data_IF_675788366366
#
_entry.id   IF_675788366366
#
_cell.length_a   1.000
_cell.length_b   1.000
_cell.length_c   1.000
_cell.angle_alpha   90.00
_cell.angle_beta   90.00
_cell.angle_gamma   90.00
#
_symmetry.space_group_name_H-M   'P 1'
#
loop_
_entity.id
_entity.type
_entity.pdbx_description
1 polymer ?
#
# COMPACT_ATOMS: atom_id res chain seq x y z
N UNK A 1 -29.31 -5.03 50.96
CA UNK A 1 -28.48 -4.27 49.99
C UNK A 1 -29.28 -4.21 48.43
N UNK A 2 -29.34 -3.24 47.88
CA UNK A 2 -30.18 -3.01 46.67
C UNK A 2 -29.36 -3.68 45.28
N UNK A 3 -29.71 -4.22 44.65
CA UNK A 3 -29.82 -4.95 43.02
C UNK A 3 -29.70 -3.45 41.94
N UNK A 4 -29.30 -2.46 42.86
CA UNK A 4 -28.92 -1.25 41.68
C UNK A 4 -27.67 -1.54 40.56
N UNK A 5 -28.06 -1.96 39.03
CA UNK A 5 -26.77 -1.80 38.26
C UNK A 5 -26.74 -2.66 36.85
N UNK A 6 -27.79 -3.55 37.10
CA UNK A 6 -28.12 -4.21 35.45
C UNK A 6 -28.23 -3.63 34.31
N UNK A 7 -29.43 -2.68 34.64
CA UNK A 7 -30.35 -2.04 33.86
C UNK A 7 -29.93 -1.04 32.59
N UNK A 8 -28.73 -0.24 33.51
CA UNK A 8 -28.41 1.00 32.69
C UNK A 8 -27.24 0.33 32.39
N UNK A 9 -26.42 -1.05 32.25
CA UNK A 9 -25.04 -0.91 31.71
C UNK A 9 -25.48 -1.21 30.15
N UNK A 10 -26.88 -2.19 30.02
CA UNK A 10 -27.09 -2.65 28.85
C UNK A 10 -27.57 -1.61 28.12
N UNK A 11 -28.11 -0.51 28.89
CA UNK A 11 -29.04 0.39 27.65
C UNK A 11 -27.55 1.54 26.86
N UNK A 12 -26.42 1.49 27.63
CA UNK A 12 -25.46 2.18 26.93
C UNK A 12 -24.98 1.58 25.79
N UNK A 13 -24.30 0.18 26.04
CA UNK A 13 -24.01 -0.90 24.88
C UNK A 13 -25.15 -0.79 23.96
N UNK A 14 -26.34 -0.79 23.83
CA UNK A 14 -27.85 -0.25 22.52
C UNK A 14 -27.45 0.88 22.02
N UNK A 15 -26.83 2.21 22.86
CA UNK A 15 -27.03 3.63 22.14
C UNK A 15 -25.25 3.71 21.49
N UNK A 16 -24.63 2.73 21.57
CA UNK A 16 -22.95 3.24 21.08
C UNK A 16 -22.71 3.29 19.69
N UNK A 17 -23.55 2.04 19.08
CA UNK A 17 -23.40 1.81 17.91
C UNK A 17 -24.06 3.27 16.78
N UNK A 18 -25.25 3.44 17.57
CA UNK A 18 -25.87 4.74 16.94
C UNK A 18 -25.00 6.08 17.21
N UNK A 19 -24.37 6.53 18.24
CA UNK A 19 -22.95 7.60 17.92
C UNK A 19 -22.61 7.32 17.54
N UNK A 20 -21.71 6.06 17.15
CA UNK A 20 -20.45 6.07 16.57
C UNK A 20 -20.99 6.38 14.98
N UNK A 21 -22.06 5.81 14.67
CA UNK A 21 -22.65 6.05 13.19
C UNK A 21 -22.84 6.90 12.98
N UNK A 22 -23.64 8.26 13.66
CA UNK A 22 -23.89 9.64 13.66
C UNK A 22 -22.65 10.30 13.53
N UNK A 23 -21.35 9.83 14.18
CA UNK A 23 -20.44 10.44 14.26
C UNK A 23 -19.53 10.15 12.41
N UNK A 24 -19.21 9.43 12.53
CA UNK A 24 -18.74 8.92 10.75
C UNK A 24 -19.56 8.99 10.27
N UNK A 25 -20.60 9.66 10.49
CA UNK A 25 -21.81 10.21 9.03
C UNK A 25 -21.68 11.85 8.94
N UNK A 26 -21.24 12.49 10.01
CA UNK A 26 -21.09 13.87 10.25
C UNK A 26 -19.84 14.27 9.68
N UNK A 27 -18.58 13.21 10.08
CA UNK A 27 -17.63 13.47 9.78
C UNK A 27 -16.93 13.04 7.96
N UNK A 28 -17.98 12.15 7.52
CA UNK A 28 -17.93 11.47 6.01
C UNK A 28 -18.76 12.73 5.42
N UNK A 29 -19.36 13.86 5.79
CA UNK A 29 -19.88 15.02 5.02
C UNK A 29 -18.81 15.49 3.84
N UNK A 30 -19.30 15.76 2.99
CA UNK A 30 -18.21 16.23 1.54
C UNK A 30 -18.91 17.35 0.85
N UNK A 31 -18.00 18.74 0.89
CA UNK A 31 -18.48 19.63 0.39
C UNK A 31 -18.21 19.42 -1.35
N UNK A 32 -18.59 20.18 -2.49
CA UNK A 32 -18.75 19.88 -3.62
C UNK A 32 -16.70 20.48 -3.98
N UNK A 33 -16.02 21.09 -3.53
CA UNK A 33 -14.60 21.47 -3.91
C UNK A 33 -13.48 20.38 -3.05
N UNK A 34 -14.19 19.77 -2.28
CA UNK A 34 -13.48 18.53 -1.33
C UNK A 34 -13.70 17.70 -2.41
N UNK A 35 -14.86 17.24 -3.35
CA UNK A 35 -15.37 15.96 -4.09
C UNK A 35 -14.03 16.69 -5.49
N UNK A 36 -14.22 17.82 -5.95
CA UNK A 36 -13.40 17.85 -7.08
C UNK A 36 -11.93 17.47 -6.87
N UNK A 37 -11.31 17.86 -5.58
CA UNK A 37 -9.94 18.04 -5.21
C UNK A 37 -9.49 16.43 -4.70
N UNK A 38 -10.49 15.75 -4.36
CA UNK A 38 -10.21 14.00 -4.05
C UNK A 38 -10.48 13.14 -5.65
N UNK A 39 -10.89 13.60 -6.61
CA UNK A 39 -11.34 13.18 -7.63
C UNK A 39 -9.81 13.43 -8.55
N UNK A 40 -9.30 14.99 -8.38
CA UNK A 40 -8.03 15.03 -9.08
C UNK A 40 -7.05 15.01 -8.44
N UNK A 41 -6.87 14.59 -7.24
CA UNK A 41 -5.68 13.73 -6.73
C UNK A 41 -6.07 11.95 -7.26
N UNK A 42 -6.91 11.74 -7.24
CA UNK A 42 -7.88 10.01 -7.52
C UNK A 42 -7.19 9.77 -8.73
N UNK A 43 -7.34 10.55 -9.73
CA UNK A 43 -6.78 10.43 -11.28
C UNK A 43 -5.03 10.46 -11.22
N UNK A 44 -4.65 11.71 -10.13
CA UNK A 44 -2.93 11.76 -10.81
C UNK A 44 -2.62 10.61 -10.30
N UNK A 45 -2.82 9.94 -8.55
CA UNK A 45 -2.69 9.05 -8.31
C UNK A 45 -2.67 7.35 -9.31
N UNK A 46 -3.73 7.47 -10.01
CA UNK A 46 -4.09 6.17 -10.44
C UNK A 46 -3.24 6.27 -11.70
N UNK A 47 -3.38 7.27 -12.13
CA UNK A 47 -2.12 7.34 -13.72
C UNK A 47 -0.90 7.08 -13.32
N UNK A 48 -0.14 7.61 -11.73
CA UNK A 48 1.08 7.24 -11.90
C UNK A 48 1.03 5.99 -11.11
N UNK A 49 0.36 5.62 -10.09
CA UNK A 49 0.19 3.85 -9.98
C UNK A 49 0.12 3.30 -12.07
N UNK A 50 -0.25 3.63 -12.38
CA UNK A 50 -0.85 2.79 -13.49
C UNK A 50 0.79 3.04 -14.54
N UNK A 51 1.12 3.97 -14.62
CA UNK A 51 2.90 4.22 -15.25
C UNK A 51 3.43 3.13 -14.61
N UNK A 52 3.58 3.33 -13.38
CA UNK A 52 4.34 2.28 -12.57
C UNK A 52 4.52 1.12 -12.95
N UNK A 53 3.13 0.75 -12.91
CA UNK A 53 3.18 -1.01 -13.40
C UNK A 53 3.73 -1.08 -14.67
N UNK A 54 3.24 -0.23 -15.79
CA UNK A 54 3.34 0.07 -16.95
C UNK A 54 5.72 0.00 -17.00
N UNK A 55 6.29 0.34 -15.96
CA UNK A 55 7.65 0.80 -16.14
C UNK A 55 8.15 -0.83 -15.62
N UNK A 56 7.23 -1.46 -14.49
CA UNK A 56 7.53 -2.35 -14.10
C UNK A 56 7.90 -3.74 -15.24
N UNK A 57 7.01 -3.75 -15.94
CA UNK A 57 6.21 -4.55 -17.52
C UNK A 57 7.60 -4.14 -17.67
N UNK A 58 8.08 -3.53 -18.23
CA UNK A 58 9.66 -3.18 -19.32
C UNK A 58 10.79 -3.44 -18.83
N UNK A 59 10.72 -3.44 -17.45
CA UNK A 59 11.73 -3.94 -16.63
C UNK A 59 11.69 -4.85 -16.26
N UNK A 60 10.54 -5.97 -15.85
CA UNK A 60 10.62 -6.85 -16.65
C UNK A 60 11.09 -8.14 -17.90
N UNK A 61 10.67 -7.24 -18.98
CA UNK A 61 11.21 -7.90 -20.53
C UNK A 61 12.33 -7.40 -20.32
N UNK A 62 13.09 -5.81 -19.97
CA UNK A 62 14.45 -5.99 -19.95
C UNK A 62 15.38 -7.27 -19.38
N UNK A 63 14.95 -7.37 -18.24
CA UNK A 63 15.45 -8.42 -17.50
C UNK A 63 15.30 -9.76 -18.21
N UNK A 64 14.48 -10.28 -19.13
CA UNK A 64 14.40 -11.52 -19.75
C UNK A 64 15.07 -11.73 -20.68
N UNK A 65 15.34 -9.97 -21.54
CA UNK A 65 16.99 -10.21 -23.10
C UNK A 65 17.83 -10.15 -22.17
N UNK A 66 18.44 -10.12 -20.83
CA UNK A 66 19.73 -10.31 -20.56
C UNK A 66 19.83 -11.52 -19.84
N UNK A 67 18.77 -12.16 -19.37
CA UNK A 67 18.88 -13.29 -19.46
C UNK A 67 19.33 -14.26 -20.47
N UNK A 68 18.31 -14.22 -21.45
CA UNK A 68 18.13 -15.04 -22.35
C UNK A 68 19.71 -14.73 -22.79
N UNK A 69 20.52 -13.76 -23.04
CA UNK A 69 21.41 -13.69 -23.63
C UNK A 69 22.55 -14.05 -22.91
N UNK A 70 22.52 -14.41 -21.36
CA UNK A 70 23.83 -15.14 -20.82
C UNK A 70 23.24 -16.25 -20.93
N UNK A 71 22.05 -16.81 -21.43
CA UNK A 71 21.53 -19.01 -21.45
C UNK A 71 21.77 -18.89 -19.83
N UNK A 72 21.94 -18.27 -19.15
CA UNK A 72 21.83 -18.31 -17.32
C UNK A 72 21.19 -17.77 -16.63
N UNK A 73 20.27 -18.25 -15.61
CA UNK A 73 19.81 -17.05 -14.61
C UNK A 73 20.54 -16.25 -13.69
N UNK A 74 21.13 -15.08 -13.98
CA UNK A 74 21.75 -14.49 -12.98
C UNK A 74 21.04 -13.69 -11.66
N UNK A 75 21.42 -14.78 -10.68
CA UNK A 75 21.33 -13.97 -9.63
C UNK A 75 22.24 -12.81 -8.66
N UNK A 76 22.19 -12.09 -8.22
CA UNK A 76 23.31 -11.05 -7.70
C UNK A 76 23.61 -11.70 -6.76
N UNK A 77 25.01 -11.65 -6.02
CA UNK A 77 25.38 -12.22 -5.05
C UNK A 77 25.11 -11.42 -3.42
N UNK A 78 24.52 -11.72 -2.74
CA UNK A 78 23.77 -11.02 -1.82
C UNK A 78 24.39 -11.91 -0.18
N UNK A 79 24.89 -11.39 0.70
CA UNK A 79 25.60 -11.98 1.65
C UNK A 79 24.62 -12.18 2.72
N UNK A 80 23.63 -11.61 2.73
CA UNK A 80 22.18 -11.85 3.45
C UNK A 80 21.55 -13.48 2.81
N UNK A 81 21.36 -13.18 1.70
CA UNK A 81 20.77 -14.19 1.37
C UNK A 81 21.72 -15.60 1.03
N UNK A 82 22.66 -15.89 1.03
CA UNK A 82 24.41 -16.92 1.51
C UNK A 82 23.85 -16.98 2.60
N UNK A 83 23.87 -16.18 4.06
CA UNK A 83 23.81 -16.75 5.46
C UNK A 83 22.42 -17.67 5.64
N UNK A 84 21.36 -16.75 5.12
CA UNK A 84 19.20 -16.93 5.64
C UNK A 84 18.98 -17.85 4.86
N UNK A 85 19.81 -18.04 3.51
CA UNK A 85 18.99 -18.72 2.48
C UNK A 85 17.97 -18.63 2.05
N UNK A 86 17.12 -18.47 0.69
CA UNK A 86 16.17 -18.47 0.17
C UNK A 86 14.73 -19.11 0.58
N UNK A 87 13.85 -18.28 0.88
CA UNK A 87 12.50 -18.73 1.42
C UNK A 87 11.46 -18.14 0.59
N UNK A 88 10.97 -19.16 -0.02
CA UNK A 88 9.70 -19.14 -0.98
C UNK A 88 8.30 -19.00 -0.23
N UNK A 89 8.24 -18.00 0.49
CA UNK A 89 7.04 -17.78 1.22
C UNK A 89 5.90 -16.04 0.80
N UNK A 90 5.57 -16.54 -0.92
CA UNK A 90 5.05 -15.30 -1.29
C UNK A 90 4.06 -14.82 -0.38
N UNK A 91 2.83 -15.34 0.35
CA UNK A 91 1.51 -14.98 1.04
C UNK A 91 2.23 -14.29 2.21
N UNK A 92 3.46 -14.40 2.87
CA UNK A 92 4.32 -13.72 3.59
C UNK A 92 4.13 -12.44 3.13
N UNK A 93 4.55 -11.79 2.26
CA UNK A 93 4.70 -10.35 1.97
C UNK A 93 3.36 -9.51 1.80
N UNK A 94 2.52 -10.66 1.22
CA UNK A 94 0.44 -10.32 1.16
C UNK A 94 -0.05 -10.14 2.31
N UNK A 95 0.85 -10.58 3.40
CA UNK A 95 0.29 -10.92 4.99
C UNK A 95 0.52 -9.29 5.36
N UNK A 96 1.57 -9.22 5.16
CA UNK A 96 2.49 -8.06 6.01
C UNK A 96 1.40 -6.89 5.09
N UNK A 97 1.69 -6.94 4.22
CA UNK A 97 0.62 -5.62 3.56
C UNK A 97 -0.63 -5.32 3.98
N UNK A 98 -1.23 -6.82 3.86
CA UNK A 98 -2.55 -6.96 4.91
C UNK A 98 -2.66 -5.89 6.17
N UNK A 99 -1.62 -6.38 7.02
CA UNK A 99 -0.96 -6.35 8.56
C UNK A 99 -1.31 -4.55 8.19
N UNK A 100 -0.32 -3.97 7.61
CA UNK A 100 -0.16 -2.32 7.16
C UNK A 100 -1.05 -1.81 7.08
N UNK A 101 -1.78 -2.31 5.49
CA UNK A 101 -3.35 -2.16 5.15
C UNK A 101 -4.26 -1.82 6.19
N UNK A 102 -5.17 -2.91 6.89
CA UNK A 102 -5.77 -2.83 7.95
C UNK A 102 -6.14 -2.22 9.16
N UNK A 103 -5.05 -1.54 9.69
CA UNK A 103 -4.62 -0.98 10.96
C UNK A 103 -4.36 1.18 9.96
N UNK A 104 -4.44 0.66 9.23
CA UNK A 104 -4.38 1.92 8.66
C UNK A 104 -5.99 2.66 7.67
N UNK A 105 -6.76 1.87 7.64
CA UNK A 105 -7.79 1.48 7.28
C UNK A 105 -8.95 1.94 8.16
N UNK A 106 -8.62 1.19 9.49
CA UNK A 106 -9.69 1.47 10.78
C UNK A 106 -9.15 3.10 11.22
N UNK A 107 -8.05 3.23 11.01
CA UNK A 107 -7.12 4.63 11.89
C UNK A 107 -8.54 5.67 10.71
N UNK A 108 -7.78 5.95 9.38
CA UNK A 108 -8.55 6.50 8.45
C UNK A 108 -10.23 6.28 8.77
N UNK A 109 -11.18 5.80 9.00
CA UNK A 109 -12.19 5.74 9.03
C UNK A 109 -12.73 6.05 10.42
N UNK A 110 -11.95 6.07 11.57
CA UNK A 110 -11.97 6.53 12.75
C UNK A 110 -12.10 8.25 12.96
N UNK A 111 -10.68 8.52 11.96
CA UNK A 111 -10.04 9.96 12.33
C UNK A 111 -10.97 11.12 11.79
N UNK A 112 -11.21 12.00 12.63
CA UNK A 112 -12.21 13.73 12.84
C UNK A 112 -11.82 13.93 11.47
N UNK A 113 -10.93 13.78 10.16
CA UNK A 113 -11.48 14.69 8.96
C UNK A 113 -10.31 13.22 8.52
N UNK A 114 -11.70 11.97 7.88
CA UNK A 114 -11.00 11.31 6.96
C UNK A 114 -10.53 11.43 5.91
N UNK A 115 -10.89 12.29 5.09
CA UNK A 115 -10.42 13.07 3.90
C UNK A 115 -9.14 13.55 3.72
N UNK A 116 -8.89 14.77 4.63
CA UNK A 116 -8.14 14.95 4.36
C UNK A 116 -6.72 14.51 4.65
N UNK A 117 -7.19 13.01 5.53
CA UNK A 117 -6.09 11.71 6.03
C UNK A 117 -5.42 11.23 4.25
N UNK A 118 -6.52 10.75 3.84
CA UNK A 118 -6.56 10.11 2.56
C UNK A 118 -6.18 11.11 1.48
N UNK A 119 -6.65 12.42 1.17
CA UNK A 119 -5.83 13.01 0.32
C UNK A 119 -4.05 13.21 0.10
N UNK A 120 -3.76 13.28 1.36
CA UNK A 120 -1.96 13.10 1.98
C UNK A 120 -1.79 11.79 1.81
N UNK A 121 -2.40 11.05 2.35
CA UNK A 121 -1.84 9.70 1.55
C UNK A 121 -1.79 9.49 0.66
N UNK A 122 -2.78 9.78 -0.54
CA UNK A 122 -2.75 9.30 -2.06
C UNK A 122 -1.68 10.63 -2.64
N UNK A 123 -1.78 11.55 -2.45
CA UNK A 123 -0.40 12.16 -3.16
C UNK A 123 0.91 11.79 -2.48
N UNK A 124 0.82 11.61 -1.08
CA UNK A 124 2.44 11.03 -0.98
C UNK A 124 2.71 9.59 -1.54
N UNK A 125 1.44 9.08 -1.66
CA UNK A 125 2.10 7.12 -2.08
C UNK A 125 2.20 7.81 -3.83
N UNK A 126 1.65 9.21 -4.51
CA UNK A 126 1.08 9.09 -5.85
C UNK A 126 2.60 10.05 -6.46
N UNK A 127 3.47 10.65 -5.76
CA UNK A 127 4.82 11.28 -5.55
C UNK A 127 5.48 10.20 -5.35
N UNK A 128 5.77 8.92 -4.28
CA UNK A 128 6.34 8.25 -4.60
C UNK A 128 6.65 7.21 -5.46
N UNK A 129 5.37 6.85 -6.44
CA UNK A 129 5.08 5.99 -6.58
C UNK A 129 5.73 7.12 -8.66
N UNK A 130 5.67 8.39 -8.69
CA UNK A 130 6.36 8.70 -9.94
C UNK A 130 7.74 8.71 -9.51
N UNK A 131 8.45 8.56 -8.47
CA UNK A 131 10.12 8.73 -8.61
C UNK A 131 10.44 7.05 -8.73
N UNK A 132 9.22 6.53 -8.30
CA UNK A 132 9.81 5.13 -8.60
C UNK A 132 9.35 4.49 -10.07
N UNK A 133 9.11 5.12 -11.01
CA UNK A 133 8.78 4.98 -12.52
C UNK A 133 10.13 5.34 -12.86
N UNK A 134 11.09 6.35 -12.43
CA UNK A 134 12.73 7.05 -12.79
C UNK A 134 13.33 5.85 -12.30
N UNK A 135 12.55 5.71 -11.27
CA UNK A 135 14.00 4.45 -10.72
C UNK A 135 14.21 2.70 -11.98
N UNK A 136 12.77 2.49 -11.63
CA UNK A 136 12.62 1.52 -12.27
C UNK A 136 12.90 1.32 -14.20
N UNK A 137 12.97 2.80 -14.30
CA UNK A 137 13.31 2.93 -15.91
C UNK A 137 14.73 3.31 -16.08
N UNK A 138 15.49 3.15 -15.37
CA UNK A 138 17.03 3.43 -15.33
C UNK A 138 17.96 2.42 -14.49
N UNK A 139 17.20 1.84 -13.51
CA UNK A 139 17.96 0.62 -13.01
C UNK A 139 16.82 -0.79 -12.68
N UNK A 140 17.47 -1.72 -14.21
CA UNK A 140 16.74 -3.23 -14.14
C UNK A 140 17.95 -3.95 -13.53
N UNK A 141 17.50 -4.92 -12.22
CA UNK A 141 18.58 -5.70 -12.22
C UNK A 141 17.67 -6.90 -11.70
N UNK A 142 18.50 -8.10 -11.94
CA UNK A 142 18.24 -9.74 -12.04
C UNK A 142 17.40 -10.04 -10.77
N UNK A 143 16.08 -10.41 -10.63
CA UNK A 143 15.19 -10.75 -8.97
C UNK A 143 16.22 -12.08 -8.93
N UNK A 144 16.53 -12.03 -7.37
CA UNK A 144 16.84 -13.27 -6.79
C UNK A 144 15.74 -14.53 -6.52
N UNK A 145 14.85 -14.46 -6.66
CA UNK A 145 13.51 -15.26 -6.81
C UNK A 145 13.83 -16.24 -8.12
N UNK A 146 14.13 -17.44 -7.40
CA UNK A 146 14.06 -18.06 -8.66
C UNK A 146 11.95 -18.64 -9.25
N UNK A 147 11.39 -17.83 -8.61
CA UNK A 147 10.07 -18.10 -8.77
C UNK A 147 8.94 -17.19 -9.39
N UNK A 148 10.36 -16.34 -9.66
CA UNK A 148 9.28 -14.92 -10.50
C UNK A 148 8.95 -14.83 -11.68
N UNK A 149 7.93 -14.32 -12.27
CA UNK A 149 7.49 -14.62 -13.72
C UNK A 149 7.59 -13.64 -14.31
N UNK A 150 8.07 -13.75 -15.83
CA UNK A 150 8.00 -12.71 -17.03
C UNK A 150 7.27 -11.94 -17.64
N UNK A 151 6.66 -11.10 -17.96
CA UNK A 151 5.65 -10.62 -18.80
C UNK A 151 5.78 -10.86 -20.11
N UNK A 152 4.97 -11.70 -20.63
CA UNK A 152 5.09 -11.92 -22.22
C UNK A 152 4.05 -11.72 -22.94
N UNK A 153 2.85 -10.46 -22.55
CA UNK A 153 1.80 -9.81 -22.68
C UNK A 153 2.37 -8.63 -22.98
N UNK A 154 1.56 -7.61 -23.24
CA UNK A 154 1.55 -6.65 -23.62
C UNK A 154 1.83 -5.58 -22.55
N UNK A 155 2.75 -4.64 -22.29
CA UNK A 155 3.18 -3.86 -21.47
C UNK A 155 2.47 -2.67 -20.85
N UNK A 156 1.39 -2.42 -21.77
CA UNK A 156 0.41 -1.61 -21.30
C UNK A 156 -1.01 -2.40 -20.39
N UNK A 157 -0.90 -3.37 -20.77
CA UNK A 157 -2.24 -4.27 -19.64
C UNK A 157 -2.10 -5.16 -19.19
N UNK A 158 -0.93 -5.72 -19.24
CA UNK A 158 -0.67 -6.91 -18.33
C UNK A 158 -0.49 -6.39 -16.86
N UNK A 159 -1.05 -7.08 -15.88
CA UNK A 159 -1.46 -6.96 -14.58
C UNK A 159 -0.86 -8.16 -13.80
N UNK A 160 0.13 -8.32 -13.16
CA UNK A 160 1.03 -9.43 -12.34
C UNK A 160 1.56 -9.25 -11.32
N UNK A 161 1.35 -9.69 -9.79
CA UNK A 161 1.90 -8.78 -8.94
C UNK A 161 2.97 -9.79 -8.83
N UNK A 162 3.61 -10.65 -9.15
CA UNK A 162 5.03 -11.31 -8.92
C UNK A 162 5.81 -10.85 -10.56
N UNK A 163 6.74 -10.15 -10.45
CA UNK A 163 7.20 -9.53 -11.59
C UNK A 163 8.57 -9.88 -11.34
N UNK A 164 9.52 -10.57 -12.10
CA UNK A 164 11.28 -10.17 -12.12
C UNK A 164 11.13 -9.14 -12.99
N UNK A 165 12.19 -8.15 -12.16
CA UNK A 165 13.47 -7.21 -12.84
C UNK A 165 13.43 -6.32 -12.16
N UNK A 166 12.18 -5.84 -11.20
CA UNK A 166 11.29 -4.64 -10.31
C UNK A 166 12.03 -5.11 -8.86
N UNK A 167 13.25 -5.19 -8.72
CA UNK A 167 14.10 -5.55 -7.24
C UNK A 167 13.94 -4.48 -6.05
N UNK A 168 14.89 -3.46 -7.16
CA UNK A 168 15.56 -2.21 -6.41
C UNK A 168 14.61 -1.47 -5.50
N UNK A 169 13.43 -1.07 -5.56
CA UNK A 169 12.50 -0.67 -5.24
C UNK A 169 10.99 -1.61 -4.98
N UNK A 170 10.73 -2.25 -3.94
CA UNK A 170 9.55 -3.49 -3.80
C UNK A 170 8.54 -1.97 -3.82
N UNK A 171 7.15 -2.25 -4.48
CA UNK A 171 6.19 -1.58 -4.10
C UNK A 171 5.56 -2.24 -2.79
N UNK A 172 5.73 -2.91 -2.44
CA UNK A 172 5.48 -3.04 -0.76
C UNK A 172 5.90 -2.03 0.32
N UNK A 173 7.41 -1.91 -0.09
CA UNK A 173 7.83 -0.83 0.69
C UNK A 173 7.21 0.00 0.63
N UNK A 174 6.98 0.78 -0.11
CA UNK A 174 6.14 2.07 -0.48
C UNK A 174 5.26 2.11 0.46
N UNK A 175 4.16 0.77 0.28
CA UNK A 175 3.15 0.82 1.41
C UNK A 175 3.11 0.95 2.85
N UNK A 176 4.62 -0.08 3.45
CA UNK A 176 4.65 -0.02 4.70
C UNK A 176 4.94 1.58 5.27
N UNK A 177 6.06 2.42 4.49
CA UNK A 177 6.44 3.69 4.30
C UNK A 177 5.39 4.73 4.53
N UNK A 178 4.28 4.15 3.72
CA UNK A 178 2.86 5.43 4.18
C UNK A 178 2.55 5.38 4.67
N UNK A 179 2.16 4.17 5.24
CA UNK A 179 1.09 3.29 6.47
C UNK A 179 1.76 3.40 7.62
N UNK A 180 2.65 3.45 7.82
CA UNK A 180 3.89 4.15 8.93
C UNK A 180 3.83 5.66 9.32
N UNK A 181 4.17 6.60 7.94
CA UNK A 181 3.64 8.05 8.42
C UNK A 181 2.35 8.34 8.42
N UNK A 182 1.19 7.95 8.08
CA UNK A 182 -0.30 7.79 8.79
C UNK A 182 -0.07 7.46 9.94
N UNK A 183 -0.03 6.35 10.06
CA UNK A 183 0.09 6.11 11.82
C UNK A 183 0.92 7.25 12.58
N UNK A 184 2.04 7.68 12.24
CA UNK A 184 2.76 8.79 12.95
C UNK A 184 2.51 9.74 12.70
N UNK A 185 1.59 10.61 11.91
CA UNK A 185 1.42 11.88 11.06
C UNK A 185 -0.43 12.36 11.87
N UNK A 186 -0.90 11.09 11.82
CA UNK A 186 -2.23 11.07 12.33
C UNK A 186 -2.49 10.04 13.47
N UNK A 187 -1.88 9.60 14.28
CA UNK A 187 -2.23 9.40 15.74
C UNK A 187 -3.37 9.97 16.46
N UNK A 188 -3.82 9.24 16.94
CA UNK A 188 -4.93 10.12 17.96
C UNK A 188 -4.27 10.76 18.59
N UNK A 189 -4.58 12.07 19.30
CA UNK A 189 -3.67 13.02 20.05
C UNK A 189 -4.71 12.62 21.19
N UNK A 190 -3.79 12.13 22.24
CA UNK A 190 -4.31 11.68 23.47
C UNK A 190 -5.91 11.16 23.61
N UNK A 191 -6.16 9.81 23.69
CA UNK A 191 -7.26 9.29 23.81
C UNK A 191 -8.01 9.39 25.40
N UNK A 192 -6.51 9.74 26.44
CA UNK A 192 -6.12 9.75 27.86
C UNK A 192 -6.45 11.48 28.48
N UNK A 193 -5.93 12.76 27.57
CA UNK A 193 -6.00 13.63 27.77
C UNK A 193 -5.49 14.67 27.17
#
# INVERSE_FOLDING_TARGET
MPKLGSHRVLAVFRRAPLLVWRRVRRNWWLDRTCIIFLVTIGIVFGLSYYFMNVMANVASKRSKLIEDALGTRYTLPDVFFEFIGAVELLWMTDMFDALMFVPTALLVAWHERPWRVVSRLLLAWGLASLIRITTVAITSVPDPRPSCQYVEGNVFTAFTLHRCGDAIYSGHTLIFVVCAMVWTSFAPKNIVG
#
